data_IF_124943664201
#
_entry.id   IF_124943664201
#
_cell.length_a   1.000
_cell.length_b   1.000
_cell.length_c   1.000
_cell.angle_alpha   90.00
_cell.angle_beta   90.00
_cell.angle_gamma   90.00
#
_symmetry.space_group_name_H-M   'P 1'
#
loop_
_entity.id
_entity.type
_entity.pdbx_description
1 polymer ?
#
# COMPACT_ATOMS: atom_id res chain seq x y z
N UNK A 1 10.09 12.34 -20.31
CA UNK A 1 10.10 11.79 -19.79
C UNK A 1 8.16 11.37 -19.44
N UNK A 2 7.49 10.50 -19.06
CA UNK A 2 6.61 10.54 -19.19
C UNK A 2 5.94 11.14 -17.42
N UNK A 3 4.90 11.92 -17.32
CA UNK A 3 4.41 12.14 -16.02
C UNK A 3 4.20 11.27 -15.29
N UNK A 4 3.69 9.83 -15.84
CA UNK A 4 4.08 8.81 -14.88
C UNK A 4 5.07 8.58 -14.59
N UNK A 5 6.24 8.04 -14.97
CA UNK A 5 7.44 7.88 -14.69
C UNK A 5 7.90 9.20 -13.76
N UNK A 6 7.71 10.61 -13.67
CA UNK A 6 8.43 11.66 -13.06
C UNK A 6 7.02 11.21 -11.59
N UNK A 7 6.57 10.91 -11.20
CA UNK A 7 5.19 10.00 -10.39
C UNK A 7 5.97 9.12 -9.30
N UNK A 8 6.56 7.94 -10.52
CA UNK A 8 7.46 6.87 -9.87
C UNK A 8 8.55 7.05 -9.00
N UNK A 9 9.25 8.74 -9.43
CA UNK A 9 10.72 9.26 -9.16
C UNK A 9 10.53 9.55 -8.09
N UNK A 10 9.82 10.53 -8.19
CA UNK A 10 9.12 11.32 -6.63
C UNK A 10 9.10 10.36 -5.61
N UNK A 11 8.11 9.91 -5.71
CA UNK A 11 7.37 8.38 -4.67
C UNK A 11 7.93 7.52 -4.61
N UNK A 12 9.01 6.90 -5.42
CA UNK A 12 9.80 5.88 -5.14
C UNK A 12 11.50 5.93 -4.62
N UNK A 13 11.63 5.92 -3.67
CA UNK A 13 13.11 5.87 -2.79
C UNK A 13 12.99 5.16 -2.03
N UNK A 14 14.75 4.83 -2.32
CA UNK A 14 15.52 3.93 -1.38
C UNK A 14 14.89 2.33 -1.63
N UNK A 15 14.72 1.91 -3.16
CA UNK A 15 13.34 0.87 -3.59
C UNK A 15 12.21 0.48 -2.28
N UNK A 16 11.64 1.70 -1.91
CA UNK A 16 10.26 1.41 -1.28
C UNK A 16 8.95 2.95 -1.68
N UNK A 17 7.98 2.65 -1.82
CA UNK A 17 7.38 3.53 -1.85
C UNK A 17 7.04 4.34 -0.34
N UNK A 18 6.81 5.91 -0.81
CA UNK A 18 6.73 6.30 0.60
C UNK A 18 5.49 6.36 1.18
N UNK A 19 4.54 5.71 0.72
CA UNK A 19 3.14 5.05 1.89
C UNK A 19 2.46 4.40 0.41
N UNK A 20 1.34 2.99 1.48
CA UNK A 20 0.69 2.22 0.57
C UNK A 20 -0.60 2.82 -0.05
N UNK A 21 -0.77 4.53 -0.44
CA UNK A 21 -1.39 4.75 -1.26
C UNK A 21 -0.68 5.32 -2.77
N UNK A 22 0.55 5.53 -2.26
CA UNK A 22 0.97 5.61 -3.36
C UNK A 22 1.39 4.67 -4.90
N UNK A 23 1.78 3.77 -3.91
CA UNK A 23 1.96 2.67 -4.37
C UNK A 23 0.76 1.81 -5.18
N UNK A 24 -0.76 1.74 -4.59
CA UNK A 24 -1.98 1.55 -4.93
C UNK A 24 -2.60 2.58 -6.17
N UNK A 25 -1.71 3.53 -5.95
CA UNK A 25 -2.52 4.57 -7.85
C UNK A 25 -1.31 4.50 -8.47
N UNK A 26 0.06 4.06 -8.19
CA UNK A 26 0.87 3.70 -9.26
C UNK A 26 0.77 2.33 -9.87
N UNK A 27 0.37 1.55 -9.45
CA UNK A 27 -0.05 0.47 -9.71
C UNK A 27 -1.75 0.57 -10.56
N UNK A 28 -2.24 1.25 -10.18
CA UNK A 28 -3.86 2.13 -11.04
C UNK A 28 -3.17 2.73 -12.41
N UNK A 29 -2.56 3.16 -11.97
CA UNK A 29 -2.39 4.17 -13.52
C UNK A 29 -1.32 3.48 -14.55
N UNK A 30 -0.45 2.19 -13.76
CA UNK A 30 0.00 1.21 -14.78
C UNK A 30 -1.42 0.39 -15.54
N UNK A 31 -1.58 0.08 -14.79
CA UNK A 31 -3.12 -0.89 -15.31
C UNK A 31 -4.30 -0.45 -15.98
N UNK A 32 -4.63 1.54 -16.30
CA UNK A 32 -5.35 2.10 -16.87
C UNK A 32 -4.27 2.60 -17.89
N UNK A 33 -2.83 2.52 -18.23
CA UNK A 33 -2.06 2.43 -19.48
C UNK A 33 -2.29 1.82 -20.22
N UNK A 34 -2.01 0.36 -19.81
CA UNK A 34 -2.01 -0.76 -20.34
C UNK A 34 -3.59 -1.28 -21.26
N UNK A 35 -4.42 -0.89 -20.09
CA UNK A 35 -5.75 -1.26 -20.56
C UNK A 35 -5.85 0.05 -21.94
N UNK A 36 -5.69 1.40 -21.98
CA UNK A 36 -5.34 2.35 -23.00
C UNK A 36 -4.65 2.04 -24.05
N UNK A 37 -3.88 1.22 -24.24
CA UNK A 37 -2.82 0.34 -25.56
C UNK A 37 -3.69 -0.66 -25.73
N UNK A 38 -4.20 -1.34 -25.02
CA UNK A 38 -5.29 -2.34 -25.71
C UNK A 38 -6.64 -1.84 -26.08
N UNK A 39 -6.72 -0.78 -26.04
CA UNK A 39 -7.90 -0.17 -26.83
C UNK A 39 -7.50 0.14 -27.86
N UNK A 40 -6.56 1.59 -27.45
CA UNK A 40 -5.82 2.21 -29.14
C UNK A 40 -5.51 0.82 -30.17
N UNK A 41 -5.06 -0.13 -29.57
CA UNK A 41 -4.07 -1.24 -30.79
C UNK A 41 -5.32 -2.05 -31.24
N UNK A 42 -6.72 -2.11 -30.46
CA UNK A 42 -8.19 -2.91 -31.04
C UNK A 42 -8.63 -2.29 -31.94
N UNK A 43 -9.10 -0.63 -31.77
CA UNK A 43 -9.48 0.58 -32.45
C UNK A 43 -8.53 0.42 -34.00
N UNK A 44 -6.85 0.47 -33.75
CA UNK A 44 -6.07 0.52 -35.26
C UNK A 44 -6.53 -0.46 -35.62
N UNK A 45 -6.92 -1.53 -35.36
CA UNK A 45 -6.89 -3.10 -36.38
C UNK A 45 -8.50 -3.28 -36.81
N UNK A 46 -9.58 -2.37 -36.09
CA UNK A 46 -11.02 -2.14 -36.40
C UNK A 46 -10.85 -1.47 -37.70
N UNK A 47 -10.13 -0.32 -37.73
CA UNK A 47 -10.39 0.63 -39.19
C UNK A 47 -9.50 -0.07 -40.15
N UNK A 48 -8.71 -0.91 -40.16
CA UNK A 48 -7.96 -1.54 -41.55
C UNK A 48 -9.04 -2.76 -42.10
N UNK A 49 -10.34 -3.15 -41.36
CA UNK A 49 -10.99 -4.23 -42.01
C UNK A 49 -11.92 -3.51 -42.46
N UNK A 50 -12.61 -2.18 -42.14
CA UNK A 50 -13.67 -1.64 -42.65
C UNK A 50 -13.78 -1.07 -44.16
N UNK A 51 -12.55 -1.46 -45.17
CA UNK A 51 -12.76 -0.79 -45.97
C UNK A 51 -11.47 -1.64 -46.96
N UNK A 52 -12.30 -2.42 -47.68
CA UNK A 52 -11.49 -3.44 -48.53
C UNK A 52 -11.39 -3.24 -50.35
N UNK A 53 -11.61 -2.14 -50.35
CA UNK A 53 -11.72 -1.65 -51.80
C UNK A 53 -10.59 -1.25 -52.27
N UNK A 54 -9.42 -1.18 -52.35
CA UNK A 54 -8.10 -1.14 -52.74
C UNK A 54 -6.73 -1.42 -52.54
N UNK A 55 -6.12 -2.62 -52.95
CA UNK A 55 -5.11 -2.97 -52.45
C UNK A 55 -4.20 -2.43 -52.79
N UNK A 56 -3.93 -0.96 -53.65
CA UNK A 56 -2.57 -0.58 -54.37
C UNK A 56 -2.26 0.96 -53.63
N UNK A 57 -2.95 1.05 -52.44
CA UNK A 57 -2.45 1.91 -51.35
C UNK A 57 -1.92 1.10 -50.08
N UNK A 58 -1.72 -0.13 -49.79
CA UNK A 58 -1.43 -0.51 -48.36
C UNK A 58 0.55 -0.60 -48.49
N UNK A 59 1.18 0.70 -48.68
CA UNK A 59 2.73 0.48 -48.51
C UNK A 59 3.08 1.08 -47.57
N UNK A 60 2.41 2.03 -47.07
CA UNK A 60 3.33 3.03 -45.99
C UNK A 60 2.36 3.54 -45.33
N UNK A 61 1.21 2.61 -44.03
CA UNK A 61 1.27 3.08 -42.71
C UNK A 61 2.07 3.11 -41.75
N UNK A 62 3.08 3.65 -42.05
CA UNK A 62 3.99 4.50 -40.85
C UNK A 62 3.10 4.51 -39.61
N UNK A 63 3.44 3.25 -38.92
CA UNK A 63 2.54 3.10 -37.41
C UNK A 63 3.09 4.16 -36.87
N UNK A 64 2.83 5.36 -36.68
CA UNK A 64 3.27 6.35 -35.47
C UNK A 64 3.30 5.58 -33.82
N UNK A 65 3.71 5.83 -32.86
CA UNK A 65 3.62 5.40 -31.69
C UNK A 65 2.41 5.82 -31.03
N UNK A 66 1.46 5.27 -31.22
CA UNK A 66 -0.03 5.28 -30.21
C UNK A 66 0.33 6.25 -28.93
N UNK A 67 -0.19 7.93 -29.29
CA UNK A 67 0.03 8.80 -28.12
C UNK A 67 -1.52 8.05 -27.26
N UNK A 68 -1.04 8.17 -25.82
CA UNK A 68 -1.85 7.91 -25.17
C UNK A 68 -1.72 9.44 -24.24
N UNK A 69 -3.12 9.82 -23.50
CA UNK A 69 -2.96 10.71 -23.17
C UNK A 69 -3.18 10.52 -21.71
N UNK A 70 -1.06 10.25 -21.33
CA UNK A 70 -1.11 10.11 -20.02
C UNK A 70 -1.26 10.84 -18.55
N UNK A 71 -1.81 12.18 -18.50
CA UNK A 71 -2.41 13.00 -18.17
C UNK A 71 -3.88 13.05 -17.56
N UNK A 72 -4.75 12.66 -18.82
CA UNK A 72 -6.35 11.78 -18.28
C UNK A 72 -6.08 10.57 -17.49
N UNK A 73 -5.24 9.45 -17.90
CA UNK A 73 -4.67 8.51 -16.78
C UNK A 73 -4.21 8.80 -15.61
N UNK A 74 -3.35 9.76 -15.15
CA UNK A 74 -3.50 10.44 -13.94
C UNK A 74 -4.10 11.22 -13.22
N UNK A 75 -5.26 11.68 -13.74
CA UNK A 75 -6.43 12.48 -13.59
C UNK A 75 -7.34 11.38 -12.97
N UNK A 76 -7.83 10.74 -13.78
CA UNK A 76 -8.40 9.39 -13.16
C UNK A 76 -8.15 8.83 -11.99
N UNK A 77 -6.68 8.25 -12.16
CA UNK A 77 -6.60 8.02 -10.90
C UNK A 77 -6.44 8.47 -9.68
N UNK A 78 -5.80 9.47 -9.81
CA UNK A 78 -5.92 10.04 -8.44
C UNK A 78 -6.96 11.22 -8.25
N UNK A 79 -7.72 11.66 -8.75
CA UNK A 79 -9.07 12.08 -8.44
C UNK A 79 -8.49 13.76 -9.04
N UNK A 80 -10.39 14.36 -9.18
CA UNK A 80 -10.04 15.79 -9.69
C UNK A 80 -9.66 16.94 -8.75
N UNK A 81 -9.07 16.47 -7.58
CA UNK A 81 -8.62 17.22 -6.37
C UNK A 81 -7.09 17.01 -5.68
N UNK A 82 -6.65 16.26 -6.84
CA UNK A 82 -5.01 16.08 -6.42
C UNK A 82 -4.57 17.43 -6.78
N UNK A 83 -3.22 17.25 -6.05
CA UNK A 83 -2.51 18.81 -5.85
C UNK A 83 -1.71 18.78 -7.59
N UNK A 84 -1.19 17.49 -8.39
CA UNK A 84 -0.57 17.43 -9.23
C UNK A 84 -1.36 18.07 -10.26
N UNK A 85 -2.62 17.49 -10.67
CA UNK A 85 -3.38 19.28 -11.30
C UNK A 85 -3.56 20.18 -10.90
N UNK A 86 -3.36 20.64 -9.56
CA UNK A 86 -3.45 21.88 -9.35
C UNK A 86 -2.06 22.43 -10.17
N UNK A 87 -0.90 22.05 -9.75
CA UNK A 87 0.53 22.37 -10.10
C UNK A 87 0.51 22.78 -11.71
N UNK A 88 -0.65 22.18 -12.49
CA UNK A 88 -0.09 22.20 -14.23
C UNK A 88 -1.11 23.11 -14.78
N UNK A 89 -1.78 24.02 -14.56
CA UNK A 89 -1.90 24.94 -14.49
C UNK A 89 -1.32 26.02 -14.40
N UNK A 90 -1.46 27.21 -15.03
CA UNK A 90 -0.45 28.44 -15.25
C UNK A 90 -1.03 28.66 -13.16
N UNK A 91 0.21 28.99 -12.82
CA UNK A 91 0.19 29.53 -11.32
C UNK A 91 -0.32 30.88 -11.73
N UNK A 92 -1.19 31.08 -11.06
CA UNK A 92 -2.26 32.32 -10.89
C UNK A 92 -1.01 33.45 -10.57
N UNK A 93 -0.22 34.13 -11.10
CA UNK A 93 0.58 34.85 -10.93
C UNK A 93 0.16 35.67 -9.28
N UNK A 94 0.43 35.08 -8.09
CA UNK A 94 0.42 35.84 -6.75
C UNK A 94 0.93 37.36 -7.01
N UNK A 95 0.12 38.24 -7.37
CA UNK A 95 0.48 39.61 -7.43
C UNK A 95 0.97 39.85 -5.81
N UNK A 96 2.05 39.99 -5.74
CA UNK A 96 2.40 40.22 -4.40
C UNK A 96 1.63 41.73 -3.95
N UNK A 97 1.16 41.31 -3.32
CA UNK A 97 0.10 42.63 -2.37
C UNK A 97 1.26 42.72 -0.97
N UNK A 98 1.87 43.91 -1.21
CA UNK A 98 2.78 44.59 -0.52
C UNK A 98 1.63 45.01 0.81
N UNK A 99 0.98 44.44 1.44
CA UNK A 99 0.20 45.00 2.18
C UNK A 99 0.54 45.33 4.04
N UNK A 100 0.63 46.17 4.25
CA UNK A 100 1.55 46.56 5.70
C UNK A 100 1.16 45.21 6.49
N UNK A 101 2.65 44.46 7.21
CA UNK A 101 1.92 43.32 8.08
C UNK A 101 1.39 44.06 9.08
N UNK A 102 0.10 43.63 9.88
CA UNK A 102 -0.82 44.02 10.78
C UNK A 102 -0.31 43.07 11.76
N UNK A 103 0.57 43.44 12.80
CA UNK A 103 1.00 43.22 14.45
C UNK A 103 -0.48 42.39 14.99
N UNK A 104 -0.67 41.22 14.57
CA UNK A 104 -1.44 40.19 15.31
C UNK A 104 -0.47 39.46 16.35
N UNK A 105 -0.08 39.94 17.28
CA UNK A 105 0.69 39.27 18.11
C UNK A 105 0.32 38.31 19.17
N UNK A 106 -1.06 38.82 19.30
CA UNK A 106 -2.14 38.18 20.75
C UNK A 106 -2.45 36.51 20.23
N UNK A 107 -2.52 36.09 19.16
CA UNK A 107 -3.09 35.31 18.40
C UNK A 107 -2.37 33.94 18.42
N UNK A 108 -0.90 34.32 18.37
CA UNK A 108 0.54 33.17 18.35
C UNK A 108 0.25 32.16 19.74
N UNK A 109 0.25 32.84 20.65
CA UNK A 109 0.26 31.93 21.92
C UNK A 109 -0.59 30.81 21.77
N UNK A 110 -1.85 31.50 21.65
CA UNK A 110 -3.14 30.75 21.74
C UNK A 110 -3.36 29.46 20.95
N UNK A 111 -2.75 29.72 19.52
CA UNK A 111 -2.60 28.87 18.74
C UNK A 111 -1.37 27.48 19.08
N UNK A 112 -0.47 28.20 19.45
CA UNK A 112 0.80 27.34 19.61
C UNK A 112 0.68 25.95 21.05
N UNK A 113 -0.33 26.83 21.85
CA UNK A 113 -0.56 25.99 23.08
C UNK A 113 -1.74 25.33 22.40
N UNK A 114 -2.46 25.28 21.59
CA UNK A 114 -3.64 24.01 20.40
C UNK A 114 -3.05 22.98 20.23
N UNK A 115 -1.41 23.60 19.45
CA UNK A 115 -0.67 22.75 18.81
C UNK A 115 0.11 21.95 19.82
N UNK A 116 0.74 22.14 20.94
CA UNK A 116 1.40 21.54 21.93
C UNK A 116 0.29 20.25 22.45
N UNK A 117 -0.68 21.09 22.99
CA UNK A 117 -1.74 19.74 23.10
C UNK A 117 -2.43 18.90 22.19
N UNK A 118 -2.53 19.11 21.31
CA UNK A 118 -2.82 17.96 19.73
C UNK A 118 -1.65 17.10 19.71
N UNK A 119 -0.32 17.51 19.68
CA UNK A 119 0.76 16.58 19.74
C UNK A 119 1.24 16.13 20.39
N UNK A 120 0.79 16.19 22.03
CA UNK A 120 0.80 15.19 23.38
C UNK A 120 -0.51 14.48 23.42
N UNK A 121 -1.42 14.87 22.74
CA UNK A 121 -3.05 13.81 22.56
C UNK A 121 -2.36 12.48 21.78
N UNK A 122 -1.79 13.12 20.30
CA UNK A 122 -1.58 12.40 19.62
C UNK A 122 -0.39 10.94 20.44
N UNK A 123 0.46 11.91 20.71
CA UNK A 123 1.80 10.53 21.46
C UNK A 123 1.04 9.94 22.10
N UNK A 124 0.34 10.45 22.91
CA UNK A 124 -0.19 9.65 24.26
C UNK A 124 -1.14 7.87 23.41
N UNK A 125 -2.15 8.76 22.35
CA UNK A 125 -2.61 7.78 21.49
C UNK A 125 -2.00 6.89 21.12
N UNK A 126 -0.79 6.80 20.42
CA UNK A 126 -0.12 6.27 19.77
C UNK A 126 0.45 4.87 20.56
N UNK A 127 0.65 5.99 21.99
CA UNK A 127 1.65 5.09 22.99
C UNK A 127 0.72 3.73 23.62
N UNK A 128 -0.49 4.27 23.68
CA UNK A 128 -1.81 3.19 24.14
C UNK A 128 -2.33 2.14 23.17
N UNK A 129 -2.04 2.64 21.28
CA UNK A 129 -2.41 1.54 20.50
C UNK A 129 -1.46 0.92 20.58
N UNK A 130 -0.27 1.40 20.54
CA UNK A 130 1.55 0.05 20.70
C UNK A 130 1.33 -0.62 21.71
N UNK A 131 0.75 -0.49 23.27
CA UNK A 131 0.63 -1.20 24.12
C UNK A 131 -0.59 -2.24 24.05
N UNK A 132 -1.87 -2.01 23.59
CA UNK A 132 -3.02 -2.51 22.95
C UNK A 132 -2.25 -3.76 22.10
N UNK A 133 -1.85 -2.94 20.94
CA UNK A 133 -0.99 -4.25 20.13
C UNK A 133 -0.29 -5.12 20.77
N UNK A 134 0.76 -5.05 21.53
CA UNK A 134 1.57 -5.36 21.92
C UNK A 134 0.47 -6.49 23.35
N UNK A 135 -0.27 -6.41 23.98
CA UNK A 135 -1.05 -6.97 24.57
C UNK A 135 -1.42 -7.67 24.12
N UNK A 136 -2.46 -7.94 23.04
CA UNK A 136 -2.50 -8.60 22.08
C UNK A 136 -1.76 -9.87 21.45
N UNK A 137 -0.52 -9.51 21.19
CA UNK A 137 0.25 -10.65 20.52
C UNK A 137 0.67 -11.34 21.84
N UNK A 138 0.55 -10.63 23.10
CA UNK A 138 1.16 -11.84 23.97
C UNK A 138 0.70 -12.76 24.40
N UNK A 139 -1.00 -12.41 24.55
CA UNK A 139 -2.36 -12.65 24.40
C UNK A 139 -2.49 -14.26 23.85
N UNK A 140 -2.40 -13.89 22.55
CA UNK A 140 -2.68 -14.80 21.09
C UNK A 140 -1.71 -15.64 21.56
N UNK A 141 -0.47 -15.48 22.09
CA UNK A 141 0.76 -16.25 22.46
C UNK A 141 0.70 -17.26 23.36
N UNK A 142 -0.08 -16.88 24.53
CA UNK A 142 -0.28 -17.19 25.71
C UNK A 142 -1.60 -18.67 25.37
N UNK A 143 -2.47 -18.15 24.56
CA UNK A 143 -4.03 -18.86 24.08
C UNK A 143 -3.15 -20.21 23.28
N UNK A 144 -2.21 -19.58 22.38
CA UNK A 144 -1.50 -20.90 21.41
C UNK A 144 -0.64 -22.17 22.08
N UNK A 145 -0.10 -21.48 23.04
CA UNK A 145 0.49 -22.16 24.12
C UNK A 145 -0.60 -23.51 25.10
N UNK A 146 -1.33 -22.54 25.52
CA UNK A 146 -2.15 -23.06 26.40
C UNK A 146 -3.24 -24.62 25.88
N UNK A 147 -3.31 -24.01 24.34
CA UNK A 147 -4.10 -25.40 23.42
C UNK A 147 -3.10 -26.55 23.36
N UNK A 148 -1.73 -25.73 22.85
CA UNK A 148 -1.17 -27.11 22.72
C UNK A 148 -0.65 -28.29 24.47
N UNK A 149 -0.93 -27.36 24.97
CA UNK A 149 -1.02 -28.23 26.31
C UNK A 149 -2.16 -28.82 26.64
N UNK A 150 -3.19 -28.26 26.56
CA UNK A 150 -3.81 -29.65 26.09
C UNK A 150 -4.02 -30.48 25.40
N UNK A 151 -3.63 -30.42 24.13
CA UNK A 151 -3.62 -31.23 23.33
C UNK A 151 -2.66 -32.48 23.80
N UNK A 152 -1.35 -31.90 24.29
CA UNK A 152 -0.86 -32.78 24.68
C UNK A 152 -1.53 -33.45 26.13
N UNK A 153 -1.71 -33.34 26.98
CA UNK A 153 -2.38 -33.56 28.37
C UNK A 153 -3.39 -34.59 27.64
N UNK A 154 -4.01 -34.44 26.49
CA UNK A 154 -5.36 -35.37 26.25
C UNK A 154 -4.13 -36.16 25.25
N UNK A 155 -3.45 -36.07 24.92
CA UNK A 155 -2.91 -37.48 24.24
C UNK A 155 -2.36 -38.50 25.09
N UNK A 156 -1.64 -37.83 26.29
CA UNK A 156 -0.62 -38.43 27.65
C UNK A 156 -2.22 -39.26 27.93
N UNK A 157 -3.08 -38.88 28.36
CA UNK A 157 -4.26 -39.00 29.06
C UNK A 157 -4.64 -40.71 27.99
N UNK A 158 -4.89 -40.30 26.93
CA UNK A 158 -4.93 -41.65 25.88
C UNK A 158 -3.81 -43.18 25.91
N UNK A 159 -2.87 -42.38 25.70
CA UNK A 159 -1.44 -43.37 25.78
C UNK A 159 -1.83 -43.89 27.50
N UNK A 160 -2.19 -43.44 28.61
CA UNK A 160 -2.62 -43.73 29.26
C UNK A 160 -3.31 -45.23 29.88
N UNK A 161 -4.29 -44.89 29.08
CA UNK A 161 -5.81 -45.75 29.02
C UNK A 161 -4.96 -46.87 28.22
N UNK A 162 -4.25 -46.80 27.25
CA UNK A 162 -4.23 -47.70 26.09
C UNK A 162 -2.95 -48.91 27.15
N UNK A 163 -2.27 -48.05 27.94
CA UNK A 163 -1.07 -48.81 28.85
C UNK A 163 -2.21 -49.84 29.65
N UNK A 164 -3.34 -49.07 30.43
CA UNK A 164 -3.88 -49.94 31.28
C UNK A 164 -5.00 -51.15 30.92
N UNK A 165 -5.00 -51.26 29.40
CA UNK A 165 -5.89 -52.44 28.65
C UNK A 165 -4.77 -53.32 28.20
N UNK A 166 -3.96 -53.76 28.93
CA UNK A 166 -3.10 -54.53 28.72
C UNK A 166 -2.00 -54.69 27.71
N UNK A 167 -2.54 -53.48 26.08
CA UNK A 167 -1.53 -53.91 24.87
C UNK A 167 -0.14 -53.20 25.64
N UNK A 168 0.93 -54.17 25.99
CA UNK A 168 2.38 -53.69 26.07
C UNK A 168 2.75 -53.42 24.71
N UNK A 169 3.04 -52.15 24.27
CA UNK A 169 3.50 -51.33 23.13
C UNK A 169 4.38 -50.38 23.43
N UNK A 170 5.47 -50.90 24.05
CA UNK A 170 6.43 -50.00 24.07
C UNK A 170 7.03 -48.84 22.90
N UNK A 171 6.46 -47.70 23.17
CA UNK A 171 6.18 -46.49 22.61
C UNK A 171 7.45 -45.65 23.40
N UNK A 172 8.40 -45.92 22.37
CA UNK A 172 10.20 -44.79 23.15
C UNK A 172 9.21 -43.77 22.81
N UNK A 173 9.45 -42.61 24.31
CA UNK A 173 9.40 -40.93 23.69
C UNK A 173 10.52 -40.36 22.97
N UNK A 174 9.99 -39.53 21.99
CA UNK A 174 10.64 -38.75 21.39
C UNK A 174 11.19 -37.57 22.39
N UNK A 175 12.96 -37.93 22.67
CA UNK A 175 12.74 -36.96 23.89
C UNK A 175 13.04 -35.60 23.10
N UNK A 176 11.91 -34.55 23.15
CA UNK A 176 11.95 -33.33 22.83
C UNK A 176 12.89 -32.52 23.33
N UNK A 177 13.92 -32.28 22.79
CA UNK A 177 15.27 -31.27 23.29
C UNK A 177 14.28 -29.99 23.13
N UNK A 178 14.57 -29.02 24.14
CA UNK A 178 13.42 -27.44 23.96
C UNK A 178 14.76 -26.70 22.96
N UNK A 179 13.79 -25.79 22.22
CA UNK A 179 14.44 -24.79 21.22
C UNK A 179 15.52 -24.21 21.92
N UNK A 180 16.62 -23.93 21.42
CA UNK A 180 17.46 -23.09 21.90
C UNK A 180 16.82 -21.73 21.88
N UNK A 181 17.62 -21.06 23.02
CA UNK A 181 17.28 -19.42 23.62
C UNK A 181 17.63 -18.15 22.91
N UNK A 182 17.27 -17.46 21.87
CA UNK A 182 17.06 -16.50 21.12
C UNK A 182 18.54 -15.82 21.81
N UNK A 183 20.12 -15.86 20.91
CA UNK A 183 21.14 -15.18 21.28
C UNK A 183 20.37 -13.39 21.48
N UNK A 184 20.57 -12.43 22.48
CA UNK A 184 20.50 -11.39 22.60
C UNK A 184 21.47 -10.70 21.80
#
# INVERSE_FOLDING_TARGET
>A
MSPIDCFEERHFKNNSWRNEYTQQKYAKMIASREEALTQAQAQAQVHEIADPMDPALSAEFVVGPISIDEYAIMTQSLGTRSRWQKGIGSLSRLKSVGGPRATSISNVAAVQHKHTETITSLKQQLAEKDAEHQCKLEEHQAETQRHLNDQQQLLQSLIAQLGNNGLNIQLSLPTQRPPPLPSQ
#
